data_IF_502497767536
#
_entry.id   IF_502497767536
#
_cell.length_a   1.000
_cell.length_b   1.000
_cell.length_c   1.000
_cell.angle_alpha   90.00
_cell.angle_beta   90.00
_cell.angle_gamma   90.00
#
_symmetry.space_group_name_H-M   'P 1'
#
loop_
_entity.id
_entity.type
_entity.pdbx_description
1 polymer ?
#
# COMPACT_ATOMS: atom_id res chain seq x y z
N UNK A 1 8.35 -15.64 17.34
CA UNK A 1 7.51 -14.88 16.48
C UNK A 1 6.41 -15.88 15.87
N UNK A 2 7.04 -16.64 14.80
CA UNK A 2 5.88 -17.80 14.44
C UNK A 2 4.57 -18.18 14.92
N UNK A 3 5.05 -18.75 16.44
CA UNK A 3 3.36 -19.02 17.78
C UNK A 3 2.71 -17.72 18.22
N UNK A 4 3.35 -16.57 18.20
CA UNK A 4 2.64 -15.44 18.43
C UNK A 4 1.81 -15.14 17.34
N UNK A 5 2.50 -14.72 16.32
CA UNK A 5 1.58 -14.48 14.99
C UNK A 5 0.76 -15.33 14.59
N UNK A 6 0.95 -16.72 14.90
CA UNK A 6 -0.34 -17.75 14.38
C UNK A 6 -1.64 -17.67 15.77
N UNK A 7 -1.04 -17.26 16.71
CA UNK A 7 -2.16 -16.77 17.68
C UNK A 7 -2.11 -17.96 18.59
N UNK A 8 -1.21 -19.04 19.10
CA UNK A 8 -0.75 -20.40 19.42
C UNK A 8 0.23 -20.11 20.69
N UNK A 9 0.71 -18.69 20.87
CA UNK A 9 1.63 -19.01 21.88
C UNK A 9 0.48 -18.62 23.36
N UNK A 10 1.23 -19.62 24.50
CA UNK A 10 0.38 -19.26 25.65
C UNK A 10 0.92 -17.84 26.36
N UNK A 11 0.19 -17.11 27.42
CA UNK A 11 0.77 -16.20 28.09
C UNK A 11 2.49 -15.77 28.47
N UNK A 12 2.69 -16.45 28.77
CA UNK A 12 4.07 -16.63 28.68
C UNK A 12 5.19 -16.05 27.89
N UNK A 13 4.82 -17.12 26.81
CA UNK A 13 5.81 -17.70 25.60
C UNK A 13 5.71 -15.96 24.52
N UNK A 14 4.39 -15.49 24.75
CA UNK A 14 3.74 -14.12 24.49
C UNK A 14 4.64 -12.98 24.94
N UNK A 15 4.76 -12.96 26.65
CA UNK A 15 5.32 -11.70 27.25
C UNK A 15 6.40 -11.93 27.22
N UNK A 16 7.46 -13.54 27.36
CA UNK A 16 8.24 -13.44 27.11
C UNK A 16 8.84 -12.73 25.20
N UNK A 17 8.41 -12.94 24.51
CA UNK A 17 8.35 -12.46 23.16
C UNK A 17 8.55 -11.25 23.01
N UNK A 18 7.53 -10.45 23.49
CA UNK A 18 7.27 -9.28 23.67
C UNK A 18 8.49 -8.08 24.75
N UNK A 19 8.81 -8.93 25.58
CA UNK A 19 9.87 -8.41 26.41
C UNK A 19 11.23 -8.60 25.48
N UNK A 20 11.75 -9.51 24.69
CA UNK A 20 12.59 -9.42 24.16
C UNK A 20 12.93 -8.39 23.41
N UNK A 21 11.11 -8.00 22.52
CA UNK A 21 11.08 -7.29 21.53
C UNK A 21 11.05 -6.01 21.75
N UNK A 22 10.72 -5.43 23.20
CA UNK A 22 10.82 -4.14 23.97
C UNK A 22 12.16 -3.35 23.61
N UNK A 23 13.23 -3.93 23.65
CA UNK A 23 14.68 -3.02 23.60
C UNK A 23 14.57 -2.76 21.75
N UNK A 24 14.23 -3.58 21.46
CA UNK A 24 14.15 -3.27 19.75
C UNK A 24 13.53 -1.83 18.97
N UNK A 25 12.33 -2.67 20.14
CA UNK A 25 11.19 -1.30 19.51
C UNK A 25 11.58 0.24 19.73
N UNK A 26 11.96 0.39 21.54
CA UNK A 26 12.68 1.44 21.69
C UNK A 26 13.75 1.97 21.22
N UNK A 27 14.82 1.14 20.56
CA UNK A 27 15.79 1.64 19.65
C UNK A 27 15.43 1.99 18.48
N UNK A 28 14.28 1.65 17.67
CA UNK A 28 13.84 2.47 16.69
C UNK A 28 12.75 3.37 16.96
N UNK A 29 12.19 3.13 17.72
CA UNK A 29 11.36 4.59 18.51
C UNK A 29 12.17 6.10 18.26
N UNK A 30 13.37 5.89 19.22
CA UNK A 30 14.25 6.95 19.45
C UNK A 30 15.46 7.05 18.70
N UNK A 31 16.17 6.12 18.00
CA UNK A 31 17.34 6.21 16.97
C UNK A 31 17.26 7.56 16.19
N UNK A 32 18.51 8.20 16.10
CA UNK A 32 18.53 9.20 15.17
C UNK A 32 17.96 8.89 13.72
N UNK A 33 17.39 9.84 12.82
CA UNK A 33 16.65 9.00 11.43
C UNK A 33 18.03 9.16 10.74
N UNK A 34 19.23 9.55 10.60
CA UNK A 34 20.07 9.18 9.98
C UNK A 34 20.61 7.37 10.01
N UNK A 35 20.53 7.12 11.06
CA UNK A 35 20.42 5.94 11.71
C UNK A 35 19.89 4.84 10.99
N UNK A 36 18.72 5.21 10.60
CA UNK A 36 17.42 4.52 10.16
C UNK A 36 16.97 4.45 8.80
N UNK A 37 17.29 5.63 8.06
CA UNK A 37 17.29 6.23 6.77
C UNK A 37 18.32 7.13 6.69
N UNK A 38 18.20 6.53 4.75
CA UNK A 38 18.96 7.41 4.08
C UNK A 38 18.21 7.98 3.18
N UNK A 39 18.12 9.58 3.16
CA UNK A 39 17.61 10.44 2.40
C UNK A 39 18.73 11.07 1.16
N UNK A 40 17.93 11.11 0.47
CA UNK A 40 18.55 11.12 -1.15
C UNK A 40 17.37 12.42 -1.84
N UNK A 41 18.02 13.31 -2.64
CA UNK A 41 17.40 14.20 -3.43
C UNK A 41 16.68 13.34 -5.08
N UNK A 42 15.76 12.82 -5.06
CA UNK A 42 15.18 12.40 -6.09
C UNK A 42 15.21 12.98 -7.31
N UNK A 43 15.65 12.95 -8.67
CA UNK A 43 15.21 13.67 -9.69
C UNK A 43 13.99 12.93 -10.23
N UNK A 44 12.56 13.30 -10.15
CA UNK A 44 10.94 13.48 -10.40
C UNK A 44 11.47 14.31 -12.04
N UNK A 45 10.50 13.03 -12.80
CA UNK A 45 10.19 14.10 -13.84
C UNK A 45 8.76 14.83 -13.85
N UNK A 46 8.38 15.63 -14.29
CA UNK A 46 7.25 16.60 -14.16
C UNK A 46 5.95 15.67 -14.45
N UNK A 47 4.99 15.73 -13.33
CA UNK A 47 3.91 14.95 -14.10
C UNK A 47 3.43 15.22 -15.09
N UNK A 48 3.02 14.56 -16.43
CA UNK A 48 2.48 14.77 -17.38
C UNK A 48 1.34 15.78 -17.14
N UNK A 49 0.76 17.31 -17.95
CA UNK A 49 0.40 17.82 -18.25
C UNK A 49 -1.00 17.32 -18.32
N UNK A 50 -1.74 18.06 -17.06
CA UNK A 50 -3.34 16.91 -17.46
C UNK A 50 -3.30 16.03 -16.29
N UNK A 51 -2.43 15.26 -15.91
CA UNK A 51 -2.30 14.36 -14.69
C UNK A 51 -3.42 14.85 -13.52
N UNK A 52 -5.07 14.42 -13.67
CA UNK A 52 -5.41 14.57 -11.99
C UNK A 52 -5.54 13.23 -12.02
N UNK A 53 -5.87 12.39 -10.61
CA UNK A 53 -6.67 12.25 -9.87
C UNK A 53 -8.29 12.14 -9.80
N UNK A 54 -8.95 11.62 -11.12
CA UNK A 54 -9.80 11.55 -11.35
C UNK A 54 -10.68 10.30 -11.39
N UNK A 55 -11.55 10.23 -10.17
CA UNK A 55 -12.11 8.49 -10.49
C UNK A 55 -13.52 8.73 -11.26
N UNK A 56 -13.95 7.27 -11.60
CA UNK A 56 -15.36 6.73 -12.48
C UNK A 56 -15.47 5.66 -12.04
N UNK A 57 -16.64 5.48 -12.49
CA UNK A 57 -17.23 3.73 -12.41
C UNK A 57 -17.26 3.43 -13.88
N UNK A 58 -17.43 1.64 -13.45
CA UNK A 58 -17.13 0.74 -14.89
C UNK A 58 -18.57 0.81 -14.87
N UNK A 59 -18.86 1.18 -16.11
CA UNK A 59 -20.51 0.82 -16.93
C UNK A 59 -20.37 -1.16 -16.23
N UNK A 60 -19.62 -1.72 -16.68
CA UNK A 60 -19.98 -3.17 -16.52
C UNK A 60 -19.91 -4.16 -14.82
N UNK A 61 -18.72 -3.54 -14.26
CA UNK A 61 -18.83 -3.96 -12.61
C UNK A 61 -18.98 -2.98 -11.85
N UNK A 62 -19.79 -1.41 -12.19
CA UNK A 62 -19.98 -0.81 -10.96
C UNK A 62 -18.71 -0.10 -10.53
N UNK A 63 -17.27 -0.86 -10.20
CA UNK A 63 -16.53 -0.39 -9.31
C UNK A 63 -15.71 0.71 -10.13
N UNK A 64 -15.22 1.66 -8.64
CA UNK A 64 -14.47 3.11 -8.98
C UNK A 64 -13.06 2.80 -9.27
N UNK A 65 -12.38 3.28 -10.90
CA UNK A 65 -11.53 3.51 -10.55
C UNK A 65 -11.16 4.45 -11.55
N UNK A 66 -9.44 4.75 -11.81
CA UNK A 66 -8.52 6.19 -12.18
C UNK A 66 -9.51 6.48 -13.74
N UNK A 67 -9.88 7.31 -13.70
CA UNK A 67 -10.43 7.72 -15.17
C UNK A 67 -9.65 7.62 -16.25
N UNK A 68 -7.94 8.06 -15.74
CA UNK A 68 -6.90 7.87 -17.03
C UNK A 68 -6.87 6.35 -17.23
N UNK A 69 -6.91 5.35 -16.71
CA UNK A 69 -7.12 3.89 -17.25
C UNK A 69 -8.31 3.82 -18.16
N UNK A 70 -9.37 4.52 -18.56
CA UNK A 70 -11.00 4.03 -19.12
C UNK A 70 -10.57 3.57 -19.98
N UNK A 71 -11.23 2.66 -20.61
CA UNK A 71 -11.49 2.15 -21.92
C UNK A 71 -13.25 2.70 -22.39
N UNK A 72 -13.08 3.45 -23.64
CA UNK A 72 -14.27 3.67 -24.17
C UNK A 72 -14.80 2.45 -25.42
N UNK A 73 -15.67 2.17 -24.78
CA UNK A 73 -16.73 1.02 -26.48
C UNK A 73 -17.43 1.02 -26.44
N UNK A 74 -18.02 2.50 -27.76
CA UNK A 74 -19.66 2.74 -27.43
C UNK A 74 -19.50 3.90 -26.81
N UNK A 75 -20.51 3.38 -26.19
CA UNK A 75 -21.51 4.95 -25.14
C UNK A 75 -21.14 4.61 -23.79
N UNK A 76 -20.51 3.01 -23.75
CA UNK A 76 -19.46 2.78 -21.98
C UNK A 76 -18.36 2.86 -21.70
N UNK A 77 -17.96 3.28 -20.41
CA UNK A 77 -16.60 3.13 -20.58
C UNK A 77 -16.28 2.28 -19.35
N UNK A 78 -15.28 1.53 -19.40
CA UNK A 78 -15.20 0.29 -18.98
C UNK A 78 -13.73 0.73 -17.91
N UNK A 79 -13.33 -0.51 -17.07
CA UNK A 79 -12.31 -0.59 -16.18
C UNK A 79 -11.38 -1.39 -17.24
N UNK A 80 -10.00 -1.40 -17.31
CA UNK A 80 -9.06 -2.42 -17.94
C UNK A 80 -9.51 -3.79 -17.48
N UNK A 81 -10.48 -4.09 -16.48
CA UNK A 81 -10.36 -5.81 -16.12
C UNK A 81 -11.55 -6.27 -17.22
N UNK A 82 -12.37 -5.09 -17.47
CA UNK A 82 -13.95 -5.76 -17.58
C UNK A 82 -13.27 -5.39 -19.42
N UNK A 83 -12.75 -4.24 -19.70
CA UNK A 83 -12.12 -4.06 -21.51
C UNK A 83 -11.23 -5.62 -21.58
N UNK A 84 -10.93 -5.88 -20.82
CA UNK A 84 -9.45 -6.90 -21.15
C UNK A 84 -10.48 -8.56 -21.21
N UNK A 85 -11.48 -8.78 -20.73
CA UNK A 85 -12.42 -9.48 -20.68
C UNK A 85 -13.64 -9.70 -22.06
N UNK A 86 -13.59 -8.53 -23.00
CA UNK A 86 -14.06 -8.93 -23.97
C UNK A 86 -13.75 -9.17 -24.97
#
# INVERSE_FOLDING_TARGET
MEKVANGEASAEEREQFYDQQESLMQYILNAPAEELFNIQKAKLDPTPRGFAFRFTCCDNCGEEFLSVNAHRVGDKVLCPACFGAL
#
